data_IF_506227497565
#
_entry.id   IF_506227497565
#
_cell.length_a   1.000
_cell.length_b   1.000
_cell.length_c   1.000
_cell.angle_alpha   90.00
_cell.angle_beta   90.00
_cell.angle_gamma   90.00
#
_symmetry.space_group_name_H-M   'P 1'
#
loop_
_entity.id
_entity.type
_entity.pdbx_description
1 polymer ?
#
# COMPACT_ATOMS: atom_id res chain seq x y z
N UNK A 1 0.20 25.67 -27.62
CA UNK A 1 -1.19 24.50 -27.49
C UNK A 1 -1.01 23.44 -26.15
N UNK A 2 -1.50 23.82 -25.36
CA UNK A 2 -1.26 22.47 -24.54
C UNK A 2 -1.74 21.58 -24.32
N UNK A 3 -1.28 20.78 -24.80
CA UNK A 3 -2.61 19.48 -25.02
C UNK A 3 -3.17 19.12 -24.14
N UNK A 4 -4.58 18.67 -24.56
CA UNK A 4 -5.64 18.73 -23.47
C UNK A 4 -5.56 17.28 -22.92
N UNK A 5 -4.38 15.98 -23.66
CA UNK A 5 -3.93 14.54 -22.94
C UNK A 5 -3.06 14.76 -21.68
N UNK A 6 -2.16 16.46 -21.80
CA UNK A 6 -1.33 16.61 -20.79
C UNK A 6 -2.19 17.33 -19.51
N UNK A 7 -3.43 17.92 -19.88
CA UNK A 7 -4.33 18.20 -18.59
C UNK A 7 -4.76 17.24 -17.99
N UNK A 8 -5.21 16.43 -18.77
CA UNK A 8 -6.08 15.40 -18.23
C UNK A 8 -4.57 14.29 -17.59
N UNK A 9 -3.91 13.96 -18.18
CA UNK A 9 -3.18 13.71 -16.97
C UNK A 9 -2.87 14.12 -16.08
N UNK A 10 -2.42 15.58 -16.10
CA UNK A 10 -2.21 16.56 -14.67
C UNK A 10 -3.17 15.82 -13.74
N UNK A 11 -4.97 16.45 -14.31
CA UNK A 11 -5.87 15.65 -13.05
C UNK A 11 -6.10 14.62 -12.07
N UNK A 12 -5.79 13.82 -13.11
CA UNK A 12 -5.74 12.40 -13.20
C UNK A 12 -4.52 12.19 -12.19
N UNK A 13 -3.62 12.60 -11.88
CA UNK A 13 -2.26 12.74 -11.09
C UNK A 13 -2.59 13.31 -9.97
N UNK A 14 -3.46 14.61 -9.82
CA UNK A 14 -3.52 15.53 -8.79
C UNK A 14 -4.61 14.17 -7.71
N UNK A 15 -5.67 14.41 -8.68
CA UNK A 15 -6.40 13.31 -7.94
C UNK A 15 -6.33 12.15 -7.03
N UNK A 16 -5.32 11.37 -7.76
CA UNK A 16 -4.32 10.28 -7.03
C UNK A 16 -3.14 10.83 -5.80
N UNK A 17 -2.62 12.05 -6.12
CA UNK A 17 -1.97 12.26 -5.02
C UNK A 17 -2.83 12.94 -3.82
N UNK A 18 -3.95 13.18 -4.02
CA UNK A 18 -4.80 13.79 -3.11
C UNK A 18 -5.49 12.78 -2.43
N UNK A 19 -5.72 11.49 -3.11
CA UNK A 19 -6.22 10.05 -2.61
C UNK A 19 -4.98 9.32 -1.22
N UNK A 20 -3.94 9.31 -1.80
CA UNK A 20 -2.76 8.79 -1.38
C UNK A 20 -2.86 9.20 0.06
N UNK A 21 -2.90 11.05 -0.05
CA UNK A 21 -3.05 11.93 1.54
C UNK A 21 -4.14 11.46 2.84
N UNK A 22 -5.42 11.70 1.80
CA UNK A 22 -6.39 11.14 2.76
C UNK A 22 -6.37 9.48 2.89
N UNK A 23 -5.92 8.37 2.17
CA UNK A 23 -5.42 7.50 2.41
C UNK A 23 -4.43 6.89 3.79
N UNK A 24 -3.79 7.93 4.58
CA UNK A 24 -2.62 7.70 5.16
C UNK A 24 -1.62 7.17 4.55
N UNK A 25 -1.42 6.78 3.51
CA UNK A 25 -0.67 6.00 3.02
C UNK A 25 1.19 6.64 2.81
N UNK A 26 1.44 6.84 3.80
CA UNK A 26 2.48 7.80 4.45
C UNK A 26 3.61 7.34 3.75
N UNK A 27 3.82 6.32 3.10
CA UNK A 27 5.34 5.49 2.23
C UNK A 27 5.49 5.87 1.28
N UNK A 28 6.21 6.78 0.84
CA UNK A 28 6.46 7.88 -0.16
C UNK A 28 7.22 6.29 -1.22
N UNK A 29 7.55 5.35 -0.80
CA UNK A 29 7.65 4.43 -1.83
C UNK A 29 6.90 3.52 -2.87
N UNK A 30 5.58 3.96 -2.23
CA UNK A 30 4.03 3.25 -2.60
C UNK A 30 3.79 4.11 -4.42
N UNK A 31 3.71 3.57 -4.65
CA UNK A 31 3.37 4.25 -6.22
C UNK A 31 2.56 3.21 -7.02
N UNK A 32 1.50 4.60 -6.95
CA UNK A 32 0.21 3.96 -7.61
C UNK A 32 0.14 4.21 -8.73
N UNK A 33 0.24 3.07 -9.69
CA UNK A 33 -0.04 2.78 -11.16
C UNK A 33 -1.55 3.34 -11.76
N UNK A 34 -2.74 2.73 -11.17
CA UNK A 34 -4.14 3.06 -11.80
C UNK A 34 -4.87 2.40 -10.45
N UNK A 35 -6.13 3.24 -10.87
CA UNK A 35 -7.44 2.57 -9.87
C UNK A 35 -8.45 2.34 -10.97
N UNK A 36 -9.42 0.85 -10.53
CA UNK A 36 -10.15 0.42 -10.99
C UNK A 36 -11.29 0.69 -10.40
N UNK A 37 -12.30 1.26 -10.89
CA UNK A 37 -13.81 1.61 -10.52
C UNK A 37 -15.02 0.32 -10.83
N UNK A 38 -15.15 -0.79 -9.28
CA UNK A 38 -16.23 -1.81 -9.74
C UNK A 38 -17.65 -1.61 -8.92
N UNK A 39 -18.54 -1.90 -9.37
CA UNK A 39 -19.99 -1.59 -8.64
C UNK A 39 -19.75 -2.06 -6.84
N UNK A 40 -19.00 -2.40 -6.71
CA UNK A 40 -18.73 -3.02 -5.15
C UNK A 40 -18.17 -2.63 -4.74
N UNK A 41 -16.00 -1.89 -4.74
CA UNK A 41 -15.81 -1.84 -4.66
C UNK A 41 -14.72 -1.04 -5.47
N UNK A 42 -13.40 0.30 -4.90
CA UNK A 42 -12.84 0.67 -5.67
C UNK A 42 -11.41 0.21 -5.34
N UNK A 43 -10.35 -0.78 -6.56
CA UNK A 43 -9.46 -1.21 -6.30
C UNK A 43 -8.32 -0.19 -6.93
N UNK A 44 -6.84 0.17 -6.06
CA UNK A 44 -5.98 1.00 -6.40
C UNK A 44 -4.64 -0.32 -6.58
N UNK A 45 -4.25 0.19 -7.45
CA UNK A 45 -2.99 -0.88 -8.01
C UNK A 45 -1.94 -0.61 -7.66
N UNK A 46 -0.91 -0.81 -7.02
CA UNK A 46 0.57 -0.38 -6.64
C UNK A 46 1.36 -1.10 -6.46
N UNK A 47 2.06 -0.28 -6.41
CA UNK A 47 4.05 -1.17 -6.50
C UNK A 47 4.90 -0.41 -5.18
N UNK A 48 5.52 -0.98 -4.21
CA UNK A 48 6.24 -0.93 -3.67
C UNK A 48 8.04 -1.00 -3.78
N UNK A 49 8.55 0.35 -4.13
CA UNK A 49 9.62 0.20 -4.77
C UNK A 49 10.69 1.00 -4.17
N UNK A 50 11.68 0.25 -3.33
CA UNK A 50 12.84 0.77 -2.46
C UNK A 50 13.82 0.83 -3.20
N UNK A 51 15.24 1.45 -2.58
CA UNK A 51 16.67 1.01 -3.19
C UNK A 51 16.99 0.09 -2.41
N UNK A 52 17.71 -1.07 -3.03
CA UNK A 52 18.60 -2.34 -2.06
C UNK A 52 19.04 -1.57 -1.31
N UNK A 53 18.36 -2.61 -0.20
CA UNK A 53 19.33 -2.78 0.69
C UNK A 53 20.87 -3.52 0.97
N UNK A 54 21.77 -3.74 2.10
CA UNK A 54 22.38 -4.61 2.30
C UNK A 54 22.24 -5.71 2.65
N UNK A 55 22.46 -7.13 2.48
CA UNK A 55 21.93 -8.16 2.70
C UNK A 55 22.04 -8.46 3.79
N UNK A 56 21.27 -8.99 4.76
CA UNK A 56 20.90 -9.59 6.04
C UNK A 56 21.67 -10.52 6.60
N UNK A 57 22.32 -11.53 5.77
CA UNK A 57 22.99 -12.60 6.12
C UNK A 57 23.99 -12.43 6.09
N UNK A 58 25.01 -11.88 5.06
CA UNK A 58 26.13 -11.82 4.53
C UNK A 58 27.15 -10.26 4.22
N UNK A 59 25.68 -8.92 4.71
CA UNK A 59 26.27 -7.57 4.68
C UNK A 59 26.72 -7.42 2.83
N UNK A 60 26.69 -8.50 2.03
CA UNK A 60 26.68 -8.06 0.95
C UNK A 60 25.82 -7.07 -0.05
N UNK A 61 25.33 -7.10 -1.07
CA UNK A 61 25.16 -6.31 -2.68
C UNK A 61 24.04 -6.95 -2.79
N UNK A 62 22.86 -6.36 -2.62
CA UNK A 62 21.61 -6.57 -3.17
C UNK A 62 21.24 -6.05 -4.70
N UNK A 63 20.20 -6.84 -5.33
CA UNK A 63 19.92 -5.85 -6.24
C UNK A 63 18.44 -6.02 -6.85
N UNK A 64 17.91 -5.60 -7.62
CA UNK A 64 16.32 -5.68 -7.67
C UNK A 64 16.42 -6.67 -8.58
N UNK A 65 15.28 -7.52 -7.88
CA UNK A 65 15.32 -8.94 -8.41
C UNK A 65 13.55 -8.55 -9.17
N UNK A 66 12.99 -9.09 -9.01
CA UNK A 66 11.48 -9.12 -9.69
C UNK A 66 10.38 -8.37 -8.39
N UNK A 67 9.24 -8.53 -8.85
CA UNK A 67 8.15 -8.14 -7.74
C UNK A 67 7.11 -9.44 -7.03
N UNK A 68 6.67 -9.49 -6.14
CA UNK A 68 6.18 -10.40 -5.22
C UNK A 68 4.30 -10.60 -6.31
N UNK A 69 3.96 -11.31 -6.26
CA UNK A 69 2.28 -11.53 -6.52
C UNK A 69 1.76 -10.50 -6.04
N UNK A 70 0.51 -9.33 -6.52
CA UNK A 70 -0.03 -8.48 -5.66
C UNK A 70 -0.96 -9.00 -4.34
N UNK A 71 -1.04 -8.56 -3.37
CA UNK A 71 -1.60 -8.38 -2.16
C UNK A 71 -2.71 -7.52 -2.15
N UNK A 72 -3.81 -8.21 -2.08
CA UNK A 72 -5.11 -7.67 -1.79
C UNK A 72 -4.83 -6.83 -0.10
N UNK A 73 -4.93 -5.74 0.00
CA UNK A 73 -4.99 -5.04 1.39
C UNK A 73 -6.25 -4.00 1.43
N UNK A 74 -6.64 -4.70 2.51
CA UNK A 74 -8.43 -3.26 2.38
C UNK A 74 -7.62 -1.93 3.29
N UNK A 75 -8.12 -1.16 2.74
CA UNK A 75 -7.97 0.40 3.31
C UNK A 75 -8.67 1.27 3.98
N UNK A 76 -9.06 2.21 4.53
CA UNK A 76 -10.20 2.56 5.16
C UNK A 76 -10.66 3.39 4.14
N UNK A 77 -12.29 3.11 3.70
CA UNK A 77 -13.21 3.63 2.78
C UNK A 77 -12.74 4.84 2.34
N UNK A 78 -13.01 5.00 1.02
CA UNK A 78 -12.57 6.25 0.14
C UNK A 78 -14.60 6.89 -0.48
N UNK A 79 -14.79 8.04 0.85
CA UNK A 79 -16.13 8.37 0.47
C UNK A 79 -17.48 7.36 0.71
N UNK A 80 -17.68 7.38 1.54
CA UNK A 80 -18.33 6.02 1.81
C UNK A 80 -18.28 4.51 1.02
N UNK A 81 -17.05 4.49 0.01
CA UNK A 81 -16.93 3.38 -0.84
C UNK A 81 -15.91 1.93 -0.47
N UNK A 82 -15.95 1.10 -0.10
CA UNK A 82 -15.23 0.03 -0.09
C UNK A 82 -13.84 0.31 -1.03
N UNK A 83 -12.76 0.26 -0.29
CA UNK A 83 -11.39 0.50 -1.00
C UNK A 83 -10.06 -0.77 -0.45
N UNK A 84 -9.81 -0.94 -1.66
CA UNK A 84 -8.58 -2.78 -1.69
C UNK A 84 -7.04 -1.94 -2.54
N UNK A 85 -6.33 -1.41 -1.50
CA UNK A 85 -4.63 -1.67 -1.82
C UNK A 85 -4.36 -3.07 -2.84
N UNK A 86 -4.31 -3.23 -3.99
CA UNK A 86 -3.70 -4.22 -4.63
C UNK A 86 -1.94 -3.78 -5.10
N UNK A 87 -1.23 -4.25 -3.78
CA UNK A 87 -0.09 -3.86 -3.84
C UNK A 87 1.25 -4.70 -4.07
N UNK A 88 2.06 -4.97 -5.29
CA UNK A 88 3.14 -5.55 -5.44
C UNK A 88 4.24 -5.17 -4.79
N UNK A 89 4.78 -5.50 -3.65
CA UNK A 89 6.13 -5.86 -2.97
C UNK A 89 7.48 -6.17 -3.91
N UNK A 90 8.39 -5.24 -4.15
CA UNK A 90 9.83 -5.55 -4.84
C UNK A 90 10.70 -7.01 -3.43
N UNK A 91 11.02 -7.70 -4.61
CA UNK A 91 11.76 -9.02 -4.15
C UNK A 91 13.66 -8.13 -4.68
N UNK A 92 14.29 -8.21 -3.14
CA UNK A 92 16.00 -8.22 -3.67
C UNK A 92 16.32 -9.59 -3.53
N UNK A 93 17.58 -9.69 -4.57
CA UNK A 93 18.25 -10.99 -4.38
C UNK A 93 19.70 -10.19 -4.14
N UNK A 94 20.27 -11.14 -2.67
CA UNK A 94 22.05 -10.86 -3.11
C UNK A 94 22.86 -11.77 -3.85
N UNK A 95 23.79 -10.81 -4.09
CA UNK A 95 24.82 -11.66 -5.28
C UNK A 95 25.18 -12.51 -4.70
N UNK A 96 25.90 -12.36 -3.36
CA UNK A 96 26.90 -13.24 -2.59
C UNK A 96 26.56 -14.38 -2.16
N UNK A 97 25.23 -14.59 -1.49
CA UNK A 97 24.80 -16.00 -0.94
C UNK A 97 23.16 -15.92 -1.96
N UNK A 98 22.60 -15.15 -2.38
CA UNK A 98 21.09 -15.75 -3.23
C UNK A 98 20.27 -15.61 -2.82
N UNK A 99 20.21 -14.88 -1.26
CA UNK A 99 19.29 -14.95 -1.14
C UNK A 99 18.26 -13.91 -1.25
N UNK A 100 16.70 -14.37 -1.06
CA UNK A 100 16.39 -13.08 -1.39
C UNK A 100 15.32 -12.54 -0.45
N UNK A 101 15.13 -11.32 -0.30
CA UNK A 101 14.30 -10.42 0.69
C UNK A 101 12.74 -9.43 -0.06
N UNK A 102 12.04 -9.51 0.51
CA UNK A 102 11.02 -8.33 0.63
C UNK A 102 10.94 -7.32 1.15
N UNK A 103 10.56 -5.94 0.51
CA UNK A 103 10.61 -4.37 0.41
C UNK A 103 9.51 -5.20 1.31
N UNK A 104 9.62 -4.16 2.93
CA UNK A 104 8.31 -4.08 4.24
C UNK A 104 8.01 -2.62 4.08
N UNK A 105 7.23 -2.37 4.52
CA UNK A 105 6.36 -1.35 4.74
C UNK A 105 5.08 -1.24 6.12
N UNK A 106 5.79 -0.07 6.56
CA UNK A 106 4.76 -0.23 7.98
C UNK A 106 3.69 -0.06 7.89
N UNK A 107 2.33 -0.30 6.74
CA UNK A 107 1.05 0.06 6.18
C UNK A 107 0.49 -1.35 6.37
N UNK A 108 1.28 -2.39 6.09
CA UNK A 108 0.96 -3.76 6.22
C UNK A 108 2.37 -4.35 7.07
N UNK A 109 2.07 -5.34 8.26
CA UNK A 109 2.88 -5.61 9.12
C UNK A 109 3.23 -7.66 7.86
N UNK A 110 4.44 -8.09 8.25
CA UNK A 110 5.22 -8.37 7.40
C UNK A 110 4.17 -10.15 7.40
N UNK A 111 3.59 -10.88 6.89
CA UNK A 111 2.84 -11.86 6.66
C UNK A 111 1.61 -11.47 6.84
N UNK A 112 0.52 -10.43 6.84
CA UNK A 112 -0.23 -9.87 7.00
C UNK A 112 -0.85 -9.16 5.91
N UNK A 113 -2.35 -9.50 6.11
CA UNK A 113 -3.07 -8.58 4.53
C UNK A 113 -4.08 -7.44 5.23
N UNK A 114 -4.14 -7.38 6.51
CA UNK A 114 -4.64 -6.12 6.83
C UNK A 114 -4.08 -4.90 6.99
N UNK A 115 -4.58 -3.66 6.55
CA UNK A 115 -3.80 -2.37 6.82
C UNK A 115 -3.90 -2.11 8.03
N UNK A 116 -2.64 -1.09 8.64
CA UNK A 116 -2.76 -0.78 10.17
C UNK A 116 -4.02 -0.03 10.54
N UNK A 117 -4.53 0.84 9.61
CA UNK A 117 -5.31 2.19 9.57
C UNK A 117 -6.79 1.12 10.10
N UNK A 118 -6.73 0.26 9.15
CA UNK A 118 -8.33 -0.69 9.10
C UNK A 118 -8.24 -1.19 10.77
N UNK A 119 -7.05 -1.64 10.97
CA UNK A 119 -6.85 -1.95 12.65
C UNK A 119 -7.18 -1.53 13.51
N UNK A 120 -6.68 -0.25 13.62
CA UNK A 120 -6.67 0.51 14.37
C UNK A 120 -8.52 0.74 14.58
N UNK A 121 -8.93 1.23 13.34
CA UNK A 121 -10.01 1.59 13.20
C UNK A 121 -11.33 0.26 13.65
N UNK A 122 -10.63 -0.80 13.59
CA UNK A 122 -11.89 -2.13 14.13
C UNK A 122 -11.07 -2.29 15.58
N UNK A 123 -10.31 -1.93 16.25
CA UNK A 123 -9.84 -1.93 17.91
C UNK A 123 -10.67 -0.66 18.57
N UNK A 124 -10.82 0.66 17.67
CA UNK A 124 -11.50 1.41 18.37
C UNK A 124 -12.81 1.85 18.32
N UNK A 125 -13.46 0.73 17.37
CA UNK A 125 -14.86 0.57 16.98
C UNK A 125 -15.64 -0.58 18.65
N UNK A 126 -14.65 -1.56 18.55
CA UNK A 126 -14.52 -2.73 19.16
C UNK A 126 -14.45 -1.88 20.93
N UNK A 127 -13.42 -1.23 21.00
CA UNK A 127 -13.57 -0.44 22.42
C UNK A 127 -14.65 0.54 22.42
N UNK A 128 -15.35 1.02 22.07
CA UNK A 128 -16.00 2.19 22.12
C UNK A 128 -17.51 0.99 21.99
N UNK A 129 -17.23 -0.18 21.88
CA UNK A 129 -18.81 -0.83 21.88
C UNK A 129 -18.90 -1.52 23.23
N UNK A 130 -17.40 -1.66 23.73
CA UNK A 130 -17.56 -2.38 25.00
C UNK A 130 -17.91 -1.32 25.98
N UNK A 131 -17.33 -0.06 26.32
CA UNK A 131 -18.05 0.76 27.04
C UNK A 131 -19.34 0.76 27.12
N UNK A 132 -19.82 0.78 25.96
CA UNK A 132 -21.28 1.42 26.01
C UNK A 132 -22.42 0.27 26.33
N UNK A 133 -21.78 -1.09 26.46
CA UNK A 133 -22.07 -2.40 27.05
C UNK A 133 -21.92 -2.30 28.46
N UNK A 134 -20.89 -1.53 29.27
CA UNK A 134 -20.20 -2.66 30.90
C UNK A 134 -20.68 -0.95 31.68
N UNK A 135 -21.38 -0.30 30.39
CA UNK A 135 -22.24 1.10 31.31
C UNK A 135 -23.47 1.24 32.01
N UNK A 136 -24.11 0.04 30.97
CA UNK A 136 -25.49 -0.20 31.76
C UNK A 136 -25.71 -1.61 32.44
#
# INVERSE_FOLDING_TARGET
MKSANNLIRKNHMELLKNTTELLSLKDPNIKILFVLKYQTHSEMRAKLDYKPPLCPHCHGNMIKYDFQKPSKIPILDCQGFPCVLSLKKRRFQCKNCSKVTISETPLVLKNHQISQPVLFKMTQLLTNSMTNSDIA
#
